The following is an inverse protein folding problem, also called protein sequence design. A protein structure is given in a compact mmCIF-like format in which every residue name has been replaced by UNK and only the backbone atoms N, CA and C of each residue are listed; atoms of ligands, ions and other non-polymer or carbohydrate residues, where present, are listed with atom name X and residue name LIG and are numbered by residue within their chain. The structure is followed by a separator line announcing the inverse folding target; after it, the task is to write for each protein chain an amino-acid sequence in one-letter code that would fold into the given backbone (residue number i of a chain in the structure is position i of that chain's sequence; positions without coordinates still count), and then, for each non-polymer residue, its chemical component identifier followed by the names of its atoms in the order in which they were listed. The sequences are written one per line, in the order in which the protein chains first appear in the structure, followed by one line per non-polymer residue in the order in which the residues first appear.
data_IF_300408324030
#
_entry.id   IF_300408324030
#
_cell.length_a   1.000
_cell.length_b   1.000
_cell.length_c   1.000
_cell.angle_alpha   90.00
_cell.angle_beta   90.00
_cell.angle_gamma   90.00
#
_symmetry.space_group_name_H-M   'P 1'
#
loop_
_entity.id
_entity.type
_entity.pdbx_description
1 polymer ?
#
# COMPACT_ATOMS: atom_id res chain seq x y z
N UNK A 1 -8.91 -53.94 35.53
CA UNK A 1 -9.78 -52.64 35.66
C UNK A 1 -8.04 -51.46 35.44
N UNK A 2 -9.11 -50.69 34.44
CA UNK A 2 -8.49 -50.15 33.28
C UNK A 2 -7.30 -49.56 33.23
N UNK A 3 -5.97 -49.31 31.76
CA UNK A 3 -4.48 -48.71 31.75
C UNK A 3 -5.08 -47.04 31.49
N UNK A 4 -4.69 -46.20 32.77
CA UNK A 4 -4.99 -44.63 32.06
C UNK A 4 -3.45 -44.00 31.69
N UNK A 5 -2.95 -44.76 29.98
CA UNK A 5 -2.44 -43.72 29.43
C UNK A 5 -2.92 -42.02 29.31
N UNK A 6 -2.15 -41.28 30.03
CA UNK A 6 -1.80 -39.87 29.75
C UNK A 6 -1.29 -39.18 27.88
N UNK A 7 -2.72 -39.09 27.31
CA UNK A 7 -2.35 -38.41 26.14
C UNK A 7 -1.36 -36.92 26.08
N UNK A 8 -0.38 -37.55 26.01
CA UNK A 8 0.17 -35.51 26.00
C UNK A 8 -0.23 -35.40 23.86
N UNK A 9 -1.64 -34.58 24.39
CA UNK A 9 -1.92 -33.91 22.81
C UNK A 9 -1.31 -32.53 22.90
N UNK A 10 -0.30 -32.23 22.00
CA UNK A 10 0.03 -31.06 20.91
C UNK A 10 -0.84 -29.87 21.77
N UNK A 11 0.07 -29.25 22.47
CA UNK A 11 -0.13 -28.25 22.81
C UNK A 11 1.03 -26.88 21.78
N UNK A 12 1.21 -27.35 20.43
CA UNK A 12 2.15 -26.69 19.83
C UNK A 12 1.76 -25.79 18.27
N UNK A 13 0.41 -25.82 18.45
CA UNK A 13 -0.14 -24.37 17.04
C UNK A 13 -0.80 -23.40 17.26
N UNK A 14 -1.09 -22.54 19.13
CA UNK A 14 -1.81 -21.96 18.68
C UNK A 14 -1.12 -19.93 19.38
N UNK A 15 -0.06 -20.40 18.68
CA UNK A 15 0.82 -19.40 19.12
C UNK A 15 1.29 -18.61 17.75
N UNK A 16 0.43 -18.57 16.77
CA UNK A 16 0.49 -17.97 15.34
C UNK A 16 -1.09 -17.02 15.12
N UNK A 17 -2.31 -17.14 16.26
CA UNK A 17 -2.78 -16.42 15.84
C UNK A 17 -3.31 -15.27 17.02
N UNK A 18 -2.08 -14.85 17.50
CA UNK A 18 -2.31 -13.88 18.58
C UNK A 18 -1.86 -12.31 17.76
N UNK A 19 -2.99 -11.77 17.13
CA UNK A 19 -2.77 -10.38 17.44
C UNK A 19 -2.10 -9.47 16.20
N UNK A 20 -3.04 -9.27 15.29
CA UNK A 20 -2.26 -8.74 13.89
C UNK A 20 -3.73 -7.64 13.94
N UNK A 21 -4.81 -7.86 14.52
CA UNK A 21 -5.77 -6.91 14.83
C UNK A 21 -5.96 -6.02 15.82
N UNK A 22 -5.29 -4.57 15.85
CA UNK A 22 -5.53 -3.91 17.39
C UNK A 22 -4.70 -3.00 17.73
N UNK A 23 -3.24 -3.13 17.27
CA UNK A 23 -2.24 -2.83 17.70
C UNK A 23 -2.39 -1.26 16.95
N UNK A 24 -1.61 -0.26 16.91
CA UNK A 24 -1.47 0.82 16.72
C UNK A 24 -0.42 2.05 17.24
N UNK A 25 -0.05 2.98 16.01
CA UNK A 25 1.06 3.68 16.44
C UNK A 25 0.84 5.39 15.80
N UNK A 26 1.28 6.40 16.96
CA UNK A 26 2.16 7.80 16.72
C UNK A 26 3.04 8.06 16.39
N UNK A 27 3.63 8.52 15.48
CA UNK A 27 5.17 8.74 15.52
C UNK A 27 5.11 9.63 14.68
N UNK A 28 6.42 10.42 15.24
CA UNK A 28 6.44 11.66 14.71
C UNK A 28 8.41 11.49 14.43
N UNK A 29 8.59 12.28 12.58
CA UNK A 29 10.12 11.84 12.53
C UNK A 29 10.74 13.28 11.87
N UNK A 30 11.30 13.82 12.59
CA UNK A 30 11.85 15.36 13.28
C UNK A 30 13.35 15.15 12.23
N UNK A 31 13.64 16.23 11.29
CA UNK A 31 15.14 16.34 10.45
C UNK A 31 15.59 17.70 10.49
N UNK A 32 17.16 17.90 10.94
CA UNK A 32 17.37 19.30 10.55
C UNK A 32 18.63 19.06 10.32
N UNK A 33 18.70 19.28 8.73
CA UNK A 33 20.02 19.41 8.26
C UNK A 33 20.82 20.99 7.77
N UNK A 34 22.31 21.01 8.91
CA UNK A 34 22.56 22.12 8.25
C UNK A 34 23.19 22.14 6.79
N UNK A 35 23.93 23.56 6.47
CA UNK A 35 23.95 23.76 5.12
C UNK A 35 24.79 24.55 5.01
N UNK A 36 26.27 24.71 5.67
CA UNK A 36 26.95 25.93 5.74
C UNK A 36 27.33 26.61 4.51
N UNK A 37 27.23 27.94 4.23
CA UNK A 37 27.17 28.77 3.51
C UNK A 37 26.04 29.20 2.76
N UNK A 38 24.99 28.36 2.99
CA UNK A 38 23.32 28.11 2.60
C UNK A 38 22.48 28.50 3.17
N UNK A 39 22.66 29.43 4.37
CA UNK A 39 21.77 30.18 4.85
C UNK A 39 21.42 29.47 6.76
N UNK A 40 19.91 29.38 6.84
CA UNK A 40 19.58 28.32 8.53
C UNK A 40 19.92 26.89 8.16
N UNK A 41 20.13 26.06 8.70
CA UNK A 41 19.32 24.51 8.87
C UNK A 41 18.18 24.26 8.54
N UNK A 42 18.36 23.31 7.04
CA UNK A 42 16.69 23.31 7.05
C UNK A 42 16.03 22.61 7.85
N UNK A 43 14.82 22.67 8.25
CA UNK A 43 14.09 21.64 9.58
C UNK A 43 13.02 21.15 8.39
N UNK A 44 12.69 19.85 8.42
CA UNK A 44 11.56 19.11 7.89
C UNK A 44 10.94 18.05 9.35
N UNK A 45 9.37 18.01 9.50
CA UNK A 45 8.78 16.98 10.58
C UNK A 45 7.41 16.42 9.48
N UNK A 46 7.79 15.19 9.82
CA UNK A 46 6.32 14.54 9.35
C UNK A 46 5.51 13.82 10.54
N UNK A 47 4.48 13.58 10.57
CA UNK A 47 3.38 13.11 11.81
C UNK A 47 3.05 11.86 10.86
N UNK A 48 2.98 10.55 11.56
CA UNK A 48 2.41 9.31 10.84
C UNK A 48 1.53 8.62 11.85
N UNK A 49 0.28 8.48 11.78
CA UNK A 49 -0.81 6.79 12.41
C UNK A 49 -0.18 5.67 11.17
N UNK A 50 0.25 4.89 12.58
CA UNK A 50 0.57 3.77 11.30
C UNK A 50 0.92 4.18 10.46
N UNK A 51 1.17 3.43 8.96
CA UNK A 51 1.55 3.91 7.83
C UNK A 51 0.95 4.77 7.00
N UNK A 52 0.09 5.52 7.40
CA UNK A 52 -0.16 6.53 6.97
C UNK A 52 0.26 8.17 7.27
N UNK A 53 0.74 8.95 6.40
CA UNK A 53 0.86 10.43 6.88
C UNK A 53 -0.32 11.36 7.42
N UNK A 54 -0.14 12.16 8.13
CA UNK A 54 -0.82 13.11 8.40
C UNK A 54 -0.78 14.33 8.64
N UNK A 55 0.55 14.94 8.83
CA UNK A 55 1.02 15.81 8.99
C UNK A 55 2.42 16.23 8.49
N UNK A 56 2.76 17.21 8.06
CA UNK A 56 4.04 17.83 6.85
C UNK A 56 4.40 19.27 7.70
N UNK A 57 5.76 19.50 8.24
CA UNK A 57 6.36 21.10 8.61
C UNK A 57 7.51 20.88 6.83
N UNK A 58 7.72 22.23 6.83
CA UNK A 58 9.28 22.30 6.19
C UNK A 58 9.65 23.83 6.15
N UNK A 59 10.71 23.89 6.83
CA UNK A 59 11.15 25.02 7.36
C UNK A 59 11.30 26.05 6.05
N UNK A 60 11.39 25.51 4.91
CA UNK A 60 12.01 26.01 3.63
C UNK A 60 10.94 26.70 2.60
N UNK A 61 9.54 25.95 3.36
CA UNK A 61 8.80 26.46 2.51
C UNK A 61 8.10 28.16 2.52
N UNK A 62 7.40 28.40 1.35
CA UNK A 62 7.12 30.30 1.92
C UNK A 62 6.58 30.98 2.60
N UNK A 63 5.56 30.01 3.25
CA UNK A 63 4.92 30.14 4.32
C UNK A 63 5.07 28.61 5.26
N UNK A 64 5.92 28.65 6.02
CA UNK A 64 6.07 27.69 6.86
C UNK A 64 5.07 27.32 7.67
N UNK A 65 4.05 26.40 7.98
CA UNK A 65 2.91 25.73 8.39
C UNK A 65 3.12 24.57 8.53
N UNK A 66 2.01 23.97 9.59
CA UNK A 66 2.17 22.56 10.10
C UNK A 66 0.69 21.99 8.40
N UNK A 67 0.76 21.11 7.84
CA UNK A 67 -0.04 20.96 6.72
C UNK A 67 -0.42 19.90 7.02
N UNK A 68 -1.85 19.44 6.38
CA UNK A 68 -2.19 18.12 6.57
C UNK A 68 -2.03 17.56 5.51
N UNK A 69 -1.50 15.95 5.71
CA UNK A 69 -1.49 15.21 4.46
C UNK A 69 -2.98 13.95 5.09
N UNK A 70 -3.38 13.96 4.96
CA UNK A 70 -4.59 12.85 5.41
C UNK A 70 -5.85 13.80 5.44
N UNK A 71 -7.34 13.74 5.19
CA UNK A 71 -8.34 14.27 4.97
C UNK A 71 -9.17 13.89 6.32
N UNK A 72 -8.74 12.98 7.55
CA UNK A 72 -9.49 12.77 8.62
C UNK A 72 -8.74 13.58 9.34
N UNK A 73 -7.38 14.23 9.34
CA UNK A 73 -6.81 15.62 9.89
C UNK A 73 -7.53 16.67 9.75
N UNK A 74 -7.96 17.43 8.44
CA UNK A 74 -8.41 18.17 8.05
C UNK A 74 -9.23 19.34 9.02
N UNK A 75 -10.34 18.45 9.53
CA UNK A 75 -11.34 18.77 10.39
C UNK A 75 -11.13 19.50 11.19
N UNK A 76 -9.48 19.64 12.13
CA UNK A 76 -9.22 19.66 13.09
C UNK A 76 -9.15 21.19 12.80
N UNK A 77 -9.52 21.91 14.22
CA UNK A 77 -9.66 23.42 14.29
C UNK A 77 -8.56 24.45 14.26
N UNK A 78 -8.85 25.64 13.76
CA UNK A 78 -7.50 26.42 13.49
C UNK A 78 -6.65 26.81 14.67
N UNK A 79 -7.24 26.19 15.90
CA UNK A 79 -6.13 26.41 16.90
C UNK A 79 -5.02 25.40 17.15
N UNK A 80 -5.41 24.15 16.54
CA UNK A 80 -4.68 22.87 16.48
C UNK A 80 -3.84 23.02 15.94
N UNK A 81 -3.82 23.87 14.30
CA UNK A 81 -2.59 24.03 13.08
C UNK A 81 -1.93 25.23 13.76
N UNK A 82 -2.80 26.28 14.80
CA UNK A 82 -1.40 27.52 14.90
C UNK A 82 -0.64 26.89 16.03
N UNK A 83 -0.97 26.04 17.08
CA UNK A 83 -0.49 25.26 18.02
C UNK A 83 0.61 24.46 17.29
N UNK A 84 0.57 23.75 16.63
CA UNK A 84 1.15 22.52 15.63
C UNK A 84 2.55 23.34 14.85
N UNK A 85 2.20 24.31 14.50
CA UNK A 85 3.23 25.22 13.73
C UNK A 85 3.74 25.91 14.49
N UNK A 86 3.45 26.57 15.79
CA UNK A 86 3.84 27.03 16.53
C UNK A 86 5.23 26.27 17.18
N UNK A 87 4.91 24.99 18.11
CA UNK A 87 5.79 24.11 17.91
C UNK A 87 6.60 23.79 17.17
N UNK A 88 6.29 23.75 15.89
CA UNK A 88 7.33 23.06 14.55
C UNK A 88 8.52 24.34 14.63
N UNK A 89 8.03 25.30 14.45
CA UNK A 89 8.55 26.35 14.68
C UNK A 89 9.91 27.03 15.87
N UNK A 90 9.43 26.33 16.91
CA UNK A 90 10.26 26.28 18.35
C UNK A 90 11.01 25.14 17.74
N UNK A 91 10.77 23.93 17.64
CA UNK A 91 11.32 22.71 17.60
C UNK A 91 12.27 23.02 16.65
N UNK A 92 12.46 24.04 15.63
CA UNK A 92 13.21 24.49 13.92
C UNK A 92 13.91 25.10 15.35
N UNK A 93 14.04 25.98 15.36
CA UNK A 93 15.31 26.66 16.61
C UNK A 93 15.66 25.64 17.39
N UNK A 94 15.63 25.15 18.34
CA UNK A 94 15.88 24.42 18.91
C UNK A 94 16.65 23.39 18.01
N UNK A 95 16.77 22.73 17.29
CA UNK A 95 17.70 21.84 16.49
C UNK A 95 18.77 22.53 15.77
N UNK A 96 18.21 23.90 15.89
CA UNK A 96 19.62 24.65 15.19
C UNK A 96 20.73 25.14 16.19
N UNK A 97 20.28 25.23 17.68
CA UNK A 97 20.98 24.98 18.28
C UNK A 97 22.00 24.21 18.82
N UNK A 98 21.11 22.90 18.61
CA UNK A 98 21.69 21.40 18.93
C UNK A 98 23.10 21.09 17.90
N UNK A 99 22.66 21.35 16.54
CA UNK A 99 23.70 21.36 15.69
C UNK A 99 24.98 21.68 15.79
N UNK A 100 24.91 23.29 16.58
CA UNK A 100 25.76 23.90 16.97
C UNK A 100 26.52 23.21 17.82
N UNK A 101 25.92 22.77 19.18
CA UNK A 101 26.21 21.85 20.21
C UNK A 101 27.17 20.89 20.00
N UNK A 102 26.29 19.66 19.44
CA UNK A 102 26.65 18.63 18.35
C UNK A 102 28.59 19.19 17.69
N UNK A 103 28.45 20.10 17.09
CA UNK A 103 29.55 20.28 16.50
C UNK A 103 30.73 20.88 17.13
N UNK A 104 30.29 21.28 18.82
CA UNK A 104 31.60 21.49 19.79
C UNK A 104 31.55 20.00 20.47
N UNK A 105 30.58 19.59 20.93
CA UNK A 105 30.60 17.94 21.51
C UNK A 105 31.61 17.29 20.39
N UNK A 106 31.61 16.91 19.49
CA UNK A 106 32.57 16.15 18.18
C UNK A 106 33.70 16.46 17.95
N UNK A 107 33.67 18.26 18.32
CA UNK A 107 35.06 18.85 17.97
C UNK A 107 34.77 19.04 16.34
N UNK A 108 34.16 19.05 15.41
CA UNK A 108 33.73 19.48 13.92
C UNK A 108 34.14 20.38 13.38
N UNK A 109 34.30 20.59 12.25
CA UNK A 109 34.57 22.31 11.39
C UNK A 109 32.94 22.61 11.20
N UNK A 110 32.64 23.89 11.04
CA UNK A 110 31.43 24.57 10.71
C UNK A 110 31.51 24.40 9.35
N UNK A 111 32.42 23.93 7.96
CA UNK A 111 32.27 23.99 7.36
C UNK A 111 31.58 22.59 6.39
N UNK A 112 30.94 21.51 7.39
CA UNK A 112 30.93 20.34 7.40
C UNK A 112 29.61 20.44 7.33
N UNK A 113 28.43 19.46 6.48
CA UNK A 113 27.22 19.44 6.62
C UNK A 113 26.78 18.25 7.70
N UNK A 114 26.14 18.50 8.57
CA UNK A 114 25.85 17.85 9.40
C UNK A 114 24.19 17.59 9.25
N UNK A 115 23.88 16.23 10.10
CA UNK A 115 22.56 16.09 9.80
C UNK A 115 22.14 15.22 11.89
N UNK A 116 20.86 15.76 12.41
CA UNK A 116 20.54 15.35 13.31
C UNK A 116 18.92 15.16 13.21
N UNK A 117 18.43 13.61 13.19
CA UNK A 117 17.06 13.24 13.33
C UNK A 117 16.59 12.52 14.88
N UNK A 118 15.55 12.65 15.17
CA UNK A 118 14.79 12.03 15.73
C UNK A 118 13.39 11.03 15.60
N UNK A 119 12.70 10.66 16.56
CA UNK A 119 11.53 9.67 16.32
C UNK A 119 10.92 9.56 17.76
N UNK A 120 9.84 10.23 17.43
CA UNK A 120 9.27 9.80 19.20
C UNK A 120 7.97 9.37 18.72
N UNK A 121 7.15 8.87 19.33
CA UNK A 121 5.59 8.12 19.54
C UNK A 121 5.42 7.35 20.69
N UNK A 122 4.32 6.79 20.44
CA UNK A 122 3.55 5.71 20.88
C UNK A 122 2.87 4.57 20.17
N UNK A 123 3.10 3.46 21.22
CA UNK A 123 2.33 2.49 20.74
C UNK A 123 1.28 2.22 21.15
N UNK A 124 0.39 1.96 20.82
CA UNK A 124 -1.29 1.30 21.78
C UNK A 124 -1.50 0.12 21.65
N UNK A 125 -1.52 -0.97 22.34
CA UNK A 125 -2.25 -2.09 22.13
C UNK A 125 -3.38 -2.16 22.08
N UNK A 126 -4.13 -3.59 22.02
CA UNK A 126 -5.52 -3.63 21.26
C UNK A 126 -6.48 -3.15 22.23
N UNK A 127 -6.02 -3.05 23.72
CA UNK A 127 -6.62 -2.36 24.77
C UNK A 127 -7.04 -0.66 24.87
N UNK A 128 -6.23 -0.30 23.58
CA UNK A 128 -6.29 1.52 23.34
C UNK A 128 -5.23 1.69 24.57
N UNK A 129 -4.55 0.95 25.10
CA UNK A 129 -3.59 1.44 26.28
C UNK A 129 -2.27 1.71 25.77
N UNK A 130 -1.13 2.45 26.53
CA UNK A 130 0.07 2.51 26.11
C UNK A 130 0.77 1.23 26.08
N UNK A 131 1.12 0.62 24.96
CA UNK A 131 2.11 -0.45 24.90
C UNK A 131 3.81 0.13 25.21
N UNK A 132 3.57 1.03 24.69
CA UNK A 132 5.28 1.42 24.22
C UNK A 132 5.10 2.46 24.44
N UNK A 133 6.87 3.57 24.75
CA UNK A 133 6.87 4.65 23.93
C UNK A 133 7.89 4.80 23.68
N UNK A 134 8.62 6.04 23.08
CA UNK A 134 9.96 6.47 21.90
C UNK A 134 10.18 7.48 22.21
N UNK A 135 11.40 7.59 22.21
CA UNK A 135 11.77 9.45 22.28
C UNK A 135 13.42 9.05 21.60
N UNK A 136 13.99 9.08 20.35
CA UNK A 136 15.58 8.83 19.94
C UNK A 136 15.90 9.60 18.95
N UNK A 137 17.10 10.11 18.65
CA UNK A 137 17.96 10.90 18.10
C UNK A 137 19.03 10.03 17.88
N UNK A 138 19.33 10.67 15.98
CA UNK A 138 20.70 10.25 15.97
C UNK A 138 21.29 11.38 15.32
N UNK A 139 22.77 11.46 15.06
CA UNK A 139 23.53 12.34 14.40
C UNK A 139 24.25 11.80 13.61
N UNK A 140 24.09 12.78 12.34
CA UNK A 140 25.53 11.94 10.89
C UNK A 140 24.86 10.54 10.51
N UNK A 141 23.56 10.20 11.13
CA UNK A 141 22.98 8.88 10.33
C UNK A 141 23.58 7.39 11.61
N UNK A 142 23.97 8.18 13.06
CA UNK A 142 24.12 7.24 13.76
C UNK A 142 23.51 7.46 14.81
N UNK A 143 22.93 6.74 15.73
CA UNK A 143 22.39 6.43 17.16
C UNK A 143 23.18 7.53 18.00
N UNK A 144 22.35 8.21 18.44
CA UNK A 144 23.26 9.43 19.38
C UNK A 144 22.52 9.20 21.08
N UNK A 145 20.87 9.36 21.06
CA UNK A 145 20.63 9.19 22.61
C UNK A 145 19.10 8.40 22.50
N UNK A 146 19.03 7.48 23.38
CA UNK A 146 17.61 6.96 23.09
C UNK A 146 17.09 6.97 24.51
N UNK A 147 15.55 7.04 24.58
CA UNK A 147 15.17 6.77 25.69
C UNK A 147 14.77 5.40 26.32
N UNK A 148 15.17 5.22 27.22
CA UNK A 148 14.63 3.39 27.83
C UNK A 148 13.05 3.06 27.66
N UNK A 149 12.91 2.09 27.65
CA UNK A 149 11.66 1.59 27.70
C UNK A 149 10.95 1.71 29.19
N UNK A 150 12.01 1.55 30.18
CA UNK A 150 11.23 1.89 31.18
C UNK A 150 10.60 3.42 31.30
N UNK A 151 10.88 4.29 30.22
CA UNK A 151 10.51 6.13 30.28
C UNK A 151 11.16 6.95 31.62
N UNK A 152 12.51 6.08 31.67
CA UNK A 152 13.18 6.72 32.93
C UNK A 152 14.70 7.29 32.59
N UNK A 153 14.86 6.63 31.96
CA UNK A 153 16.61 6.37 32.18
C UNK A 153 16.95 6.58 30.53
N UNK A 154 18.49 7.23 30.07
CA UNK A 154 18.46 6.61 28.81
C UNK A 154 20.02 6.45 28.34
N UNK A 155 20.08 5.78 27.29
CA UNK A 155 21.15 5.13 26.62
C UNK A 155 21.70 6.26 25.92
N UNK A 156 23.16 6.59 25.57
CA UNK A 156 23.76 7.45 25.28
C UNK A 156 24.77 6.39 24.06
N UNK A 157 24.78 6.57 22.90
CA UNK A 157 25.66 5.85 22.13
C UNK A 157 27.31 6.12 22.00
N UNK A 158 27.37 7.04 22.41
CA UNK A 158 28.93 7.54 22.86
C UNK A 158 29.26 8.86 23.76
N UNK A 159 30.11 9.05 24.20
CA UNK A 159 31.11 10.28 25.11
C UNK A 159 30.90 11.47 25.03
N UNK A 160 29.88 11.91 23.50
CA UNK A 160 29.48 13.33 23.59
C UNK A 160 28.32 13.14 23.70
N UNK A 161 27.11 11.82 23.81
CA UNK A 161 26.21 11.95 24.23
C UNK A 161 26.07 11.89 25.60
N UNK A 162 26.57 11.15 26.12
CA UNK A 162 26.72 11.56 27.54
C UNK A 162 26.59 12.83 28.31
N UNK A 163 27.35 13.50 27.47
CA UNK A 163 27.24 15.12 28.31
C UNK A 163 25.67 15.44 27.67
N UNK A 164 24.79 15.03 26.93
CA UNK A 164 23.60 15.12 26.98
C UNK A 164 22.46 14.63 27.84
N UNK A 165 22.77 13.25 27.99
CA UNK A 165 22.12 12.20 29.25
C UNK A 165 22.78 12.94 30.28
N UNK A 166 23.96 12.98 31.03
CA UNK A 166 23.51 14.41 32.19
C UNK A 166 23.07 15.96 32.38
N UNK A 167 22.40 16.06 31.35
CA UNK A 167 22.04 17.31 31.19
C UNK A 167 20.42 17.30 31.03
N UNK A 168 19.77 16.15 30.33
CA UNK A 168 18.30 15.54 30.73
C UNK A 168 18.28 14.89 32.20
N UNK A 169 19.35 13.73 32.37
CA UNK A 169 18.81 13.70 33.80
C UNK A 169 18.82 14.67 34.57
N UNK A 170 19.41 15.76 34.61
CA UNK A 170 19.65 16.55 35.83
C UNK A 170 18.49 17.70 35.68
N UNK A 171 17.58 17.77 34.71
CA UNK A 171 16.71 18.60 34.16
C UNK A 171 15.21 17.66 34.14
N UNK A 172 15.38 16.55 34.67
CA UNK A 172 14.04 15.88 34.69
C UNK A 172 13.60 15.59 33.40
N UNK A 173 14.31 15.18 32.30
CA UNK A 173 13.66 15.71 30.87
C UNK A 173 12.54 14.19 30.57
N UNK A 174 12.92 13.08 31.38
CA UNK A 174 12.66 11.91 31.12
C UNK A 174 10.80 11.56 30.99
N UNK A 175 10.88 12.57 32.39
CA UNK A 175 9.59 11.80 33.24
C UNK A 175 8.53 13.29 32.83
N UNK A 176 9.13 14.46 32.08
CA UNK A 176 8.38 15.41 30.94
C UNK A 176 7.86 15.07 29.75
N UNK A 177 8.95 14.18 29.54
CA UNK A 177 8.85 13.06 27.90
C UNK A 177 7.66 11.89 28.42
N UNK A 178 7.95 11.24 29.60
CA UNK A 178 6.62 10.32 29.40
C UNK A 178 5.68 10.79 30.39
N UNK A 179 4.89 11.59 30.47
CA UNK A 179 3.88 12.27 30.69
C UNK A 179 3.60 12.54 29.41
N UNK A 180 3.96 13.32 28.69
CA UNK A 180 3.40 13.22 27.18
C UNK A 180 2.82 11.69 26.23
N UNK A 181 3.88 11.15 26.73
CA UNK A 181 3.54 9.17 26.18
C UNK A 181 3.01 8.91 26.62
N UNK A 182 2.45 9.08 28.27
CA UNK A 182 1.15 8.48 29.04
C UNK A 182 0.02 9.05 28.63
N UNK A 183 0.29 10.60 28.13
CA UNK A 183 -0.98 11.15 28.20
C UNK A 183 -1.18 11.67 26.80
N UNK A 184 -0.91 13.29 26.37
CA UNK A 184 -1.17 13.39 25.17
C UNK A 184 -1.12 12.59 24.05
N UNK A 185 -0.22 12.25 23.91
CA UNK A 185 0.31 11.16 22.81
C UNK A 185 -1.04 9.78 22.32
N UNK A 186 -0.98 9.40 23.58
CA UNK A 186 -2.18 8.06 23.74
C UNK A 186 -3.61 9.02 23.31
N UNK A 187 -4.33 10.13 23.99
CA UNK A 187 -4.79 11.16 23.36
C UNK A 187 -5.38 11.36 22.55
N UNK A 188 -3.96 11.61 21.64
CA UNK A 188 -4.01 12.53 20.15
C UNK A 188 -4.38 11.10 19.19
N UNK A 189 -3.28 10.25 19.64
CA UNK A 189 -3.64 8.77 18.59
C UNK A 189 -4.84 8.28 18.80
N UNK A 190 -5.95 8.06 19.49
CA UNK A 190 -7.26 7.53 19.72
C UNK A 190 -8.41 8.60 19.10
N UNK A 191 -7.93 9.83 19.02
CA UNK A 191 -8.92 10.64 18.39
C UNK A 191 -8.97 10.96 17.03
N UNK A 192 -7.44 10.54 16.45
CA UNK A 192 -6.91 10.15 14.89
C UNK A 192 -7.53 9.24 14.65
N UNK A 193 -7.50 8.02 15.28
CA UNK A 193 -8.15 6.35 14.73
C UNK A 193 -10.15 6.49 14.91
N UNK A 194 -10.41 7.61 15.45
CA UNK A 194 -11.54 7.79 15.72
C UNK A 194 -12.05 8.43 14.50
N UNK A 195 -11.34 9.47 14.25
CA UNK A 195 -11.89 10.67 12.97
C UNK A 195 -10.99 9.88 11.40
N UNK A 196 -10.28 8.67 11.60
CA UNK A 196 -9.46 8.12 10.38
C UNK A 196 -10.36 7.02 10.36
N UNK A 197 -11.14 6.74 10.96
CA UNK A 197 -11.60 5.10 11.35
C UNK A 197 -11.88 4.10 10.12
N UNK A 198 -12.53 4.86 9.19
CA UNK A 198 -12.67 4.48 7.88
C UNK A 198 -11.10 3.84 6.58
N UNK A 199 -10.00 4.53 7.17
CA UNK A 199 -9.04 4.68 6.54
C UNK A 199 -7.65 4.26 7.45
N UNK A 200 -7.59 4.03 8.80
CA UNK A 200 -6.41 3.69 9.83
C UNK A 200 -7.11 2.52 10.36
N UNK A 201 -8.39 2.05 10.32
CA UNK A 201 -8.66 0.96 10.88
C UNK A 201 -9.52 -0.28 9.80
N UNK A 202 -8.56 -0.26 8.76
CA UNK A 202 -8.66 -0.99 7.87
C UNK A 202 -7.51 -1.95 7.27
N UNK A 203 -7.73 -2.80 6.61
CA UNK A 203 -6.88 -3.77 6.21
C UNK A 203 -7.28 -4.35 4.90
N UNK A 204 -6.35 -3.86 3.65
CA UNK A 204 -6.84 -4.25 2.62
C UNK A 204 -5.78 -5.23 2.05
N UNK A 205 -6.28 -6.68 2.04
CA UNK A 205 -5.36 -7.76 1.67
C UNK A 205 -4.76 -7.39 0.40
N UNK A 206 -3.59 -8.29 0.28
CA UNK A 206 -2.62 -8.19 -0.92
C UNK A 206 -3.58 -8.86 -2.13
N UNK A 207 -3.45 -8.23 -3.22
CA UNK A 207 -3.36 -8.66 -4.56
C UNK A 207 -2.30 -9.69 -4.69
N UNK A 208 -1.99 -10.73 -5.16
CA UNK A 208 -1.13 -11.95 -5.34
C UNK A 208 -1.12 -12.76 -6.29
N UNK A 209 -0.15 -12.79 -7.42
CA UNK A 209 0.23 -13.93 -8.70
C UNK A 209 1.61 -14.16 -8.48
N UNK A 210 1.98 -15.08 -9.03
CA UNK A 210 3.19 -15.48 -9.44
C UNK A 210 3.46 -15.37 -11.05
N UNK A 211 4.98 -14.30 -11.16
CA UNK A 211 4.94 -14.61 -12.61
C UNK A 211 6.80 -15.37 -12.84
N UNK A 212 6.83 -15.86 -14.25
CA UNK A 212 7.58 -16.63 -14.54
C UNK A 212 8.56 -15.98 -15.92
N UNK A 213 9.60 -16.01 -15.52
CA UNK A 213 10.79 -15.32 -16.38
C UNK A 213 12.08 -16.41 -16.75
N UNK A 214 11.74 -16.91 -18.15
CA UNK A 214 13.03 -17.63 -18.15
C UNK A 214 14.52 -16.87 -18.34
N UNK A 215 15.43 -17.92 -17.94
CA UNK A 215 16.65 -16.94 -18.17
C UNK A 215 17.47 -17.85 -18.81
N UNK A 216 17.43 -19.10 -18.83
CA UNK A 216 18.11 -19.84 -19.73
C UNK A 216 16.99 -21.34 -19.74
N UNK A 217 17.81 -22.05 -20.70
CA UNK A 217 16.59 -23.61 -21.20
C UNK A 217 17.01 -24.24 -19.75
N UNK A 218 17.92 -24.14 -18.59
CA UNK A 218 17.90 -24.71 -17.36
C UNK A 218 17.27 -24.15 -16.11
N UNK A 219 17.22 -22.84 -16.59
CA UNK A 219 16.51 -22.00 -15.35
C UNK A 219 15.57 -21.07 -15.67
N UNK A 220 14.80 -20.43 -14.93
CA UNK A 220 13.76 -19.77 -14.65
C UNK A 220 13.70 -19.01 -12.96
N UNK A 221 13.06 -17.66 -13.54
CA UNK A 221 12.71 -16.92 -12.01
C UNK A 221 11.29 -16.68 -12.15
N UNK A 222 11.09 -17.49 -10.73
CA UNK A 222 9.90 -17.23 -10.48
C UNK A 222 9.47 -16.25 -9.17
N UNK A 223 8.97 -15.16 -10.11
CA UNK A 223 8.71 -13.83 -8.86
C UNK A 223 7.20 -13.72 -8.22
N UNK A 224 7.12 -14.00 -6.98
CA UNK A 224 5.59 -13.49 -6.01
C UNK A 224 5.85 -12.28 -5.93
N UNK A 225 4.18 -11.76 -6.48
CA UNK A 225 4.14 -10.85 -5.95
C UNK A 225 3.08 -10.15 -5.07
N UNK A 226 3.22 -9.16 -4.20
CA UNK A 226 1.73 -9.10 -2.89
C UNK A 226 1.59 -7.34 -3.73
N UNK A 227 0.67 -6.70 -4.38
CA UNK A 227 0.19 -5.21 -4.50
C UNK A 227 -1.21 -4.98 -3.59
N UNK A 228 -1.24 -3.68 -3.64
CA UNK A 228 -2.49 -2.98 -3.19
C UNK A 228 -2.83 -3.18 -1.75
N UNK A 229 -1.72 -3.09 -0.87
CA UNK A 229 -1.85 -4.07 0.47
C UNK A 229 -1.78 -2.59 1.21
N UNK A 230 -2.73 -3.13 2.66
CA UNK A 230 -2.29 -1.72 4.03
C UNK A 230 -2.78 -2.63 5.01
N UNK A 231 -2.02 -2.59 6.37
CA UNK A 231 -0.75 -1.92 6.59
C UNK A 231 0.37 -2.69 5.96
N UNK A 232 1.45 -1.92 6.27
CA UNK A 232 2.97 -2.31 5.15
C UNK A 232 3.27 -3.45 5.67
N UNK A 233 3.07 -3.79 6.90
CA UNK A 233 4.01 -4.69 7.25
C UNK A 233 3.32 -6.41 6.58
N UNK A 234 4.10 -7.39 5.90
CA UNK A 234 3.92 -8.19 4.79
C UNK A 234 5.33 -9.26 5.44
N UNK A 235 4.61 -10.80 4.97
CA UNK A 235 5.73 -11.61 4.99
C UNK A 235 5.61 -12.26 4.08
N UNK A 236 6.75 -12.48 2.98
CA UNK A 236 6.69 -13.43 1.49
C UNK A 236 7.80 -13.92 2.11
N UNK A 237 7.22 -15.36 2.00
CA UNK A 237 8.42 -16.31 1.60
C UNK A 237 8.26 -17.43 0.84
N UNK A 238 9.47 -18.04 -0.01
CA UNK A 238 9.44 -19.20 -1.03
C UNK A 238 9.84 -20.22 0.13
N UNK A 239 9.14 -21.54 -0.59
CA UNK A 239 9.26 -22.66 0.07
C UNK A 239 9.49 -23.74 -1.10
N UNK A 240 10.32 -24.46 -0.94
CA UNK A 240 10.45 -26.24 -1.92
C UNK A 240 10.68 -26.91 -0.99
N UNK A 241 9.67 -27.72 -1.91
CA UNK A 241 8.72 -28.65 -0.86
C UNK A 241 8.51 -28.68 0.57
N UNK A 242 8.33 -27.48 1.57
CA UNK A 242 7.71 -27.59 2.35
C UNK A 242 9.30 -26.70 2.74
N UNK A 243 10.34 -26.50 2.19
CA UNK A 243 11.61 -26.28 3.05
C UNK A 243 11.67 -24.51 2.80
N UNK A 244 11.79 -23.38 3.58
CA UNK A 244 12.09 -22.08 3.51
C UNK A 244 13.13 -21.50 2.73
N UNK A 245 13.54 -21.12 1.74
CA UNK A 245 14.30 -20.54 0.73
C UNK A 245 15.09 -18.91 1.10
N UNK A 246 14.79 -18.50 2.42
CA UNK A 246 15.46 -17.45 2.70
C UNK A 246 16.80 -16.85 1.71
N UNK A 247 17.50 -17.60 2.19
CA UNK A 247 19.47 -17.48 1.64
C UNK A 247 19.70 -17.54 -0.28
N UNK A 248 18.51 -18.42 -0.84
CA UNK A 248 17.87 -18.10 -2.38
C UNK A 248 17.06 -16.95 -2.88
N UNK A 249 16.45 -16.22 -2.08
CA UNK A 249 15.40 -15.26 -2.29
C UNK A 249 15.78 -14.22 -2.54
N UNK A 250 15.58 -13.51 -3.44
CA UNK A 250 15.80 -12.16 -3.44
C UNK A 250 14.36 -11.43 -3.08
N UNK A 251 14.63 -10.77 -2.19
CA UNK A 251 13.45 -10.01 -1.23
C UNK A 251 13.51 -8.56 -0.97
N UNK A 252 12.66 -7.69 -1.83
CA UNK A 252 12.59 -6.59 -2.04
C UNK A 252 12.14 -6.00 -0.87
N UNK A 253 12.34 -4.66 -0.50
CA UNK A 253 11.64 -3.90 0.50
C UNK A 253 10.34 -3.77 -0.06
N UNK A 254 9.31 -3.71 1.20
CA UNK A 254 8.10 -2.88 0.97
C UNK A 254 8.13 -1.64 0.62
N UNK A 255 7.94 -1.03 -0.22
CA UNK A 255 8.01 -0.15 -1.08
C UNK A 255 5.83 0.61 -1.23
N UNK A 256 5.86 2.04 -1.19
CA UNK A 256 4.59 2.36 -1.41
C UNK A 256 4.36 2.73 -2.95
N UNK A 257 2.84 2.32 -3.19
CA UNK A 257 2.29 2.41 -4.27
C UNK A 257 1.95 4.39 -4.67
N UNK A 258 1.71 5.01 -3.23
CA UNK A 258 1.18 6.18 -3.70
C UNK A 258 0.09 7.15 -3.77
N UNK A 259 -0.97 5.87 -3.48
CA UNK A 259 -2.20 5.86 -3.26
C UNK A 259 -2.54 5.32 -1.66
N UNK A 260 -1.69 5.02 -0.80
CA UNK A 260 -2.04 4.58 0.07
C UNK A 260 -1.60 3.54 0.98
N UNK A 261 -1.44 2.73 -0.55
CA UNK A 261 -0.93 1.25 -0.33
C UNK A 261 0.25 0.55 -0.69
N UNK A 262 0.29 -0.67 -0.15
CA UNK A 262 1.85 -0.92 -0.80
C UNK A 262 1.91 -2.11 -1.68
N UNK A 263 3.63 -2.67 -2.12
CA UNK A 263 3.63 -3.63 -2.58
C UNK A 263 5.34 -3.73 -2.09
N UNK A 264 5.36 -5.30 -2.57
CA UNK A 264 6.27 -6.48 -2.15
C UNK A 264 6.78 -7.14 -3.53
N UNK A 265 7.86 -7.66 -3.83
CA UNK A 265 7.26 -8.99 -4.17
C UNK A 265 9.06 -10.02 -3.55
N UNK A 266 9.13 -11.36 -3.87
CA UNK A 266 10.08 -11.92 -3.78
C UNK A 266 10.02 -12.63 -4.70
N UNK A 267 11.36 -13.12 -5.29
CA UNK A 267 11.74 -14.20 -6.42
C UNK A 267 12.92 -14.83 -5.98
N UNK A 268 12.62 -16.14 -6.55
CA UNK A 268 13.61 -17.21 -6.62
C UNK A 268 14.47 -17.89 -7.63
N UNK A 269 15.20 -18.47 -8.00
CA UNK A 269 15.42 -18.89 -9.35
C UNK A 269 15.59 -20.22 -9.57
N UNK A 270 14.64 -20.77 -10.28
CA UNK A 270 14.56 -22.47 -10.31
C UNK A 270 14.42 -23.05 -11.23
N UNK A 271 15.42 -24.33 -11.22
CA UNK A 271 15.72 -25.44 -12.46
C UNK A 271 14.18 -25.36 -13.17
N UNK A 272 14.23 -25.54 -14.52
CA UNK A 272 13.08 -25.49 -15.59
C UNK A 272 12.33 -26.68 -15.27
N UNK A 273 11.35 -27.20 -15.34
CA UNK A 273 10.54 -28.34 -14.88
C UNK A 273 10.30 -28.58 -13.51
N UNK A 274 10.76 -28.11 -12.72
CA UNK A 274 10.80 -28.08 -11.31
C UNK A 274 10.24 -26.92 -10.38
N UNK A 275 9.47 -25.87 -10.72
CA UNK A 275 8.59 -24.94 -10.90
C UNK A 275 7.23 -25.18 -9.68
N UNK A 276 6.57 -26.48 -10.08
CA UNK A 276 5.78 -27.16 -9.26
C UNK A 276 6.05 -27.03 -7.84
N UNK A 277 7.48 -27.14 -7.45
CA UNK A 277 8.16 -27.25 -5.89
C UNK A 277 8.01 -26.45 -5.49
N UNK A 278 7.89 -25.02 -5.79
CA UNK A 278 8.04 -23.77 -5.23
C UNK A 278 6.74 -23.33 -4.97
N UNK A 279 6.72 -22.94 -3.63
CA UNK A 279 5.44 -22.31 -3.55
C UNK A 279 6.00 -21.21 -2.95
N UNK A 280 5.23 -19.78 -3.11
CA UNK A 280 4.93 -18.63 -2.38
C UNK A 280 4.08 -18.87 -0.99
N UNK A 281 4.50 -17.92 0.15
CA UNK A 281 3.45 -17.88 1.04
C UNK A 281 3.63 -16.54 1.77
N UNK A 282 2.04 -16.08 1.89
CA UNK A 282 1.93 -14.44 2.14
C UNK A 282 1.60 -14.55 2.87
N UNK A 283 1.79 -13.64 4.28
CA UNK A 283 0.96 -13.66 5.25
C UNK A 283 1.12 -12.05 5.85
N UNK A 284 -0.49 -11.28 5.70
CA UNK A 284 -0.79 -10.61 6.04
C UNK A 284 -1.90 -10.10 7.03
N UNK A 285 -2.26 -8.89 7.26
CA UNK A 285 -3.17 -8.23 8.64
C UNK A 285 -4.96 -8.49 7.83
N UNK A 286 -4.93 -8.58 6.60
CA UNK A 286 -5.71 -8.11 5.70
C UNK A 286 -6.29 -9.48 5.25
N UNK A 287 -5.79 -10.73 5.44
CA UNK A 287 -5.66 -11.99 5.33
C UNK A 287 -6.81 -12.97 6.13
N UNK A 288 -7.09 -13.67 6.38
CA UNK A 288 -8.49 -13.77 7.12
C UNK A 288 -7.24 -15.75 7.32
N UNK A 289 -6.50 -15.84 6.37
CA UNK A 289 -5.21 -17.37 6.50
C UNK A 289 -4.19 -16.67 5.65
N UNK A 290 -3.22 -17.62 5.74
CA UNK A 290 -1.90 -17.31 5.08
C UNK A 290 -2.64 -17.95 3.61
N UNK A 291 -1.99 -17.05 2.66
CA UNK A 291 -2.06 -17.71 1.12
C UNK A 291 -0.68 -18.56 0.77
N UNK A 292 -1.55 -19.63 -0.26
CA UNK A 292 0.19 -20.65 -0.49
C UNK A 292 -0.28 -20.03 -1.82
N UNK A 293 0.62 -19.36 -2.85
CA UNK A 293 0.49 -19.87 -4.44
C UNK A 293 1.67 -20.46 -5.07
N UNK A 294 1.26 -20.58 -6.25
CA UNK A 294 2.20 -21.10 -6.82
C UNK A 294 2.07 -20.85 -8.26
N UNK A 295 3.16 -21.11 -9.11
CA UNK A 295 2.82 -20.89 -10.74
C UNK A 295 2.19 -21.47 -11.38
N UNK A 296 1.27 -20.82 -11.55
CA UNK A 296 -0.04 -21.45 -12.78
C UNK A 296 0.45 -20.82 -14.67
N UNK A 297 0.98 -21.50 -15.27
CA UNK A 297 1.41 -21.55 -16.58
C UNK A 297 0.00 -20.63 -17.14
N UNK A 298 0.16 -20.29 -17.64
CA UNK A 298 -1.10 -19.19 -18.26
C UNK A 298 -1.52 -19.87 -19.15
N UNK A 299 -2.68 -20.56 -18.64
CA UNK A 299 -3.92 -20.93 -19.80
C UNK A 299 -4.38 -19.78 -20.75
N UNK A 300 -3.27 -19.54 -21.91
CA UNK A 300 -3.77 -18.94 -23.11
C UNK A 300 -4.91 -20.10 -23.49
N UNK A 301 -6.14 -19.30 -23.22
CA UNK A 301 -7.11 -20.16 -23.74
C UNK A 301 -7.22 -19.90 -25.40
N UNK A 302 -6.16 -21.40 -25.93
CA UNK A 302 -6.51 -21.08 -27.47
C UNK A 302 -7.85 -21.66 -27.46
N UNK A 303 -8.94 -20.66 -27.26
CA UNK A 303 -10.08 -20.62 -28.04
C UNK A 303 -9.86 -20.97 -29.52
N UNK A 304 -10.28 -22.18 -29.98
CA UNK A 304 -9.96 -22.61 -31.43
C UNK A 304 -10.51 -21.30 -32.56
N UNK A 305 -10.07 -20.07 -32.33
CA UNK A 305 -10.23 -18.92 -33.51
C UNK A 305 -10.58 -19.51 -34.66
N UNK A 306 -9.59 -20.71 -34.94
CA UNK A 306 -9.45 -21.68 -36.13
C UNK A 306 -10.51 -21.84 -36.56
N UNK A 307 -11.45 -22.71 -35.27
CA UNK A 307 -12.46 -23.61 -35.29
C UNK A 307 -13.44 -22.90 -35.67
N UNK A 308 -13.62 -21.62 -35.33
CA UNK A 308 -15.19 -20.61 -35.64
C UNK A 308 -15.24 -19.95 -36.64
N UNK A 309 -13.79 -19.72 -36.92
CA UNK A 309 -13.61 -19.74 -38.88
C UNK A 309 -13.77 -20.38 -39.74
N UNK A 310 -13.50 -21.11 -39.55
CA UNK A 310 -13.69 -22.76 -40.29
C UNK A 310 -14.96 -22.82 -40.48
N UNK A 311 -15.77 -22.87 -39.30
CA UNK A 311 -17.16 -23.13 -39.26
C UNK A 311 -18.00 -21.59 -40.04
N UNK A 312 -17.95 -20.43 -39.91
CA UNK A 312 -18.45 -19.28 -40.38
C UNK A 312 -18.34 -19.92 -41.83
N UNK A 313 -16.95 -19.81 -42.35
CA UNK A 313 -16.18 -19.73 -43.86
C UNK A 313 -17.79 -20.78 -43.84
N UNK A 314 -17.94 -21.99 -43.76
CA UNK A 314 -18.44 -23.16 -43.79
C UNK A 314 -20.15 -22.80 -43.94
N UNK A 315 -20.47 -22.11 -42.98
CA UNK A 315 -22.04 -21.89 -43.25
C UNK A 315 -22.63 -20.72 -44.18
N UNK A 316 -21.00 -19.58 -44.47
CA UNK A 316 -21.26 -19.17 -45.22
C UNK A 316 -21.46 -19.54 -46.70
N UNK A 317 -20.74 -20.59 -47.16
CA UNK A 317 -20.56 -21.61 -48.56
C UNK A 317 -21.67 -22.14 -48.99
N UNK A 318 -22.20 -22.63 -47.61
CA UNK A 318 -24.14 -23.51 -47.67
C UNK A 318 -24.83 -22.51 -47.97
N UNK A 319 -24.94 -21.47 -47.42
CA UNK A 319 -25.95 -20.30 -47.36
C UNK A 319 -25.80 -19.86 -49.23
N UNK A 320 -24.83 -19.73 -49.48
CA UNK A 320 -24.65 -19.02 -50.83
C UNK A 320 -25.31 -20.17 -51.40
N UNK A 321 -24.26 -21.34 -51.39
CA UNK A 321 -25.20 -22.67 -52.52
C UNK A 321 -26.28 -22.64 -52.16
N UNK A 322 -27.19 -22.63 -50.83
CA UNK A 322 -28.52 -22.66 -50.96
C UNK A 322 -28.99 -21.47 -51.73
N UNK A 323 -28.59 -20.58 -51.67
CA UNK A 323 -29.27 -19.20 -52.24
C UNK A 323 -29.23 -18.93 -54.00
N UNK A 324 -28.33 -19.67 -54.61
CA UNK A 324 -27.87 -19.75 -55.44
C UNK A 324 -29.23 -20.95 -56.28
N UNK A 325 -28.93 -22.06 -55.25
CA UNK A 325 -30.29 -23.45 -56.10
C UNK A 325 -31.16 -22.80 -56.08
N UNK A 326 -31.54 -21.95 -54.91
CA UNK A 326 -33.18 -21.49 -55.06
C UNK A 326 -33.53 -20.30 -55.91
N UNK A 327 -32.48 -19.52 -56.41
CA UNK A 327 -32.51 -18.84 -57.79
C UNK A 327 -32.74 -19.50 -58.86
N UNK A 328 -32.04 -20.51 -58.93
CA UNK A 328 -31.78 -21.31 -60.20
C UNK A 328 -33.39 -22.31 -60.76
N UNK A 329 -33.63 -22.82 -59.17
CA UNK A 329 -34.61 -23.38 -59.18
C UNK A 329 -35.81 -22.19 -60.08
N UNK A 330 -36.14 -20.83 -59.25
CA UNK A 330 -36.81 -19.88 -59.71
C UNK A 330 -36.68 -19.56 -60.73
N UNK A 331 -35.81 -19.12 -61.13
CA UNK A 331 -35.54 -19.27 -63.02
C UNK A 331 -36.09 -20.25 -64.19
N UNK A 332 -35.63 -21.64 -62.77
CA UNK A 332 -36.36 -23.09 -64.17
C UNK A 332 -37.99 -23.12 -63.99
N UNK A 333 -38.70 -22.25 -63.20
CA UNK A 333 -39.58 -22.34 -62.89
C UNK A 333 -40.50 -21.15 -63.51
N UNK A 334 -39.78 -20.34 -63.82
CA UNK A 334 -40.42 -19.41 -64.55
C UNK A 334 -40.42 -19.14 -65.91
N UNK A 335 -39.56 -20.41 -66.55
CA UNK A 335 -39.55 -20.66 -68.62
C UNK A 335 -40.92 -21.34 -68.53
N UNK A 336 -41.84 -21.97 -67.78
CA UNK A 336 -42.61 -22.67 -68.39
C UNK A 336 -43.94 -21.91 -68.20
N UNK A 337 -44.57 -20.53 -68.11
CA UNK A 337 -45.77 -20.07 -68.02
C UNK A 337 -45.54 -18.60 -68.65
N UNK A 338 -45.49 -18.67 -70.44
CA UNK A 338 -46.16 -17.69 -71.09
C UNK A 338 -47.66 -17.69 -71.72
N UNK A 339 -48.36 -16.34 -71.02
CA UNK A 339 -49.60 -15.75 -71.78
C UNK A 339 -50.91 -16.26 -71.35
N UNK A 340 -51.32 -14.93 -70.70
CA UNK A 340 -52.72 -14.86 -71.36
C UNK A 340 -53.13 -13.20 -70.82
N UNK A 341 -53.75 -12.32 -71.73
CA UNK A 341 -54.24 -10.99 -71.23
C UNK A 341 -55.65 -10.81 -70.94
N UNK A 342 -56.20 -10.09 -69.84
CA UNK A 342 -57.39 -9.43 -70.14
C UNK A 342 -57.61 -8.21 -68.83
N UNK A 343 -58.92 -7.42 -69.56
CA UNK A 343 -58.62 -6.08 -68.63
C UNK A 343 -60.18 -5.69 -68.02
N UNK A 344 -59.64 -4.67 -67.39
CA UNK A 344 -60.72 -3.59 -66.65
C UNK A 344 -61.31 -4.16 -65.58
N UNK A 345 -62.26 -3.38 -64.64
CA UNK A 345 -62.58 -1.95 -64.37
C UNK A 345 -62.63 -1.47 -62.90
N UNK A 346 -61.91 -0.17 -62.90
CA UNK A 346 -62.68 0.64 -62.11
C UNK A 346 -63.72 0.36 -61.32
N UNK A 347 -63.78 1.05 -59.62
CA UNK A 347 -64.34 1.90 -59.19
C UNK A 347 -63.81 2.77 -58.05
N UNK A 348 -64.11 4.19 -58.16
CA UNK A 348 -63.59 5.20 -57.19
C UNK A 348 -64.57 5.71 -56.21
N UNK A 349 -64.17 6.13 -55.40
CA UNK A 349 -65.09 6.99 -53.84
C UNK A 349 -64.15 7.85 -53.58
N UNK A 350 -64.09 8.90 -53.78
CA UNK A 350 -63.57 10.16 -53.63
C UNK A 350 -64.25 11.31 -51.81
N UNK A 351 -63.64 11.47 -51.11
CA UNK A 351 -63.75 12.78 -50.55
C UNK A 351 -62.51 13.22 -49.49
N UNK A 352 -61.56 13.65 -49.75
CA UNK A 352 -62.21 15.46 -49.66
C UNK A 352 -61.93 16.12 -48.38
N UNK A 353 -60.67 16.77 -47.80
CA UNK A 353 -60.17 17.70 -48.38
C UNK A 353 -58.88 17.89 -47.03
N UNK A 354 -57.45 18.10 -47.33
CA UNK A 354 -57.04 19.74 -47.12
C UNK A 354 -56.09 20.23 -45.84
N UNK A 355 -55.06 20.61 -46.56
CA UNK A 355 -54.74 21.99 -45.47
C UNK A 355 -53.47 21.53 -44.55
N UNK A 356 -52.36 21.57 -44.74
CA UNK A 356 -51.22 22.46 -44.20
C UNK A 356 -50.67 22.79 -42.57
N UNK A 357 -49.26 22.59 -42.54
CA UNK A 357 -48.26 22.48 -41.96
C UNK A 357 -48.78 23.88 -40.33
N UNK A 358 -47.81 23.73 -39.18
CA UNK A 358 -46.66 24.30 -39.27
C UNK A 358 -46.30 24.17 -37.76
N UNK A 359 -44.72 24.42 -37.85
CA UNK A 359 -43.77 23.82 -36.65
C UNK A 359 -44.19 24.68 -35.55
N UNK A 360 -44.18 24.78 -34.16
CA UNK A 360 -43.39 25.50 -33.30
C UNK A 360 -42.52 24.72 -32.72
N UNK A 361 -41.51 25.74 -32.13
CA UNK A 361 -40.24 24.78 -31.16
C UNK A 361 -40.28 25.90 -29.69
N UNK A 362 -40.38 25.33 -28.51
CA UNK A 362 -39.34 25.69 -27.65
C UNK A 362 -38.44 24.96 -27.06
#
# INVERSE_FOLDING_TARGET
MAPRTLLLVLSGALALTQTWAGSHSMRYFYTSMSRPGRGQPRFFAVGYVDDTQFVRFDSDAESPRMEPRAPWVEQEGPEYWDQETRKAKDTAQNYRVNLRTALRYYNQSEAGSHTIQTMYGCDLGPDGRLLRGYDQSAYDGRDYIALNEDLRSWTAADTAAQNTQRKWEAAGWAEQFRAYLEGECVEWLRRYLENGKETLQRADPPKTHVTHHPISDHEATLRCWALGFYPAEITLTWRRDGEDQTQDTELVETRPAGDGTFQKWAAVVVPSGKEQRYTCHVQHEGLPKPLTLRWEPSSQSTIPIVGIIAGLVLLGAVVTGAVVAAVMWKRKSSDRKGGSYSQAASSDSAQGSDVSLTACKV
#
